data_IF_719026917626
#
_entry.id   IF_719026917626
#
_cell.length_a   1.000
_cell.length_b   1.000
_cell.length_c   1.000
_cell.angle_alpha   90.00
_cell.angle_beta   90.00
_cell.angle_gamma   90.00
#
_symmetry.space_group_name_H-M   'P 1'
#
loop_
_entity.id
_entity.type
_entity.pdbx_description
1 polymer ?
#
# COMPACT_ATOMS: atom_id res chain seq x y z
N UNK A 1 11.60 -16.73 15.30
CA UNK A 1 13.09 -16.46 14.96
C UNK A 1 13.06 -15.18 15.57
N UNK A 2 14.13 -15.03 16.90
CA UNK A 2 14.50 -14.01 17.49
C UNK A 2 15.12 -12.95 16.94
N UNK A 3 15.41 -11.98 16.86
CA UNK A 3 16.20 -10.73 16.22
C UNK A 3 16.91 -9.96 16.74
N UNK A 4 16.76 -10.23 18.77
CA UNK A 4 17.89 -9.41 19.27
C UNK A 4 18.49 -10.41 20.56
N UNK A 5 19.20 -10.74 21.57
CA UNK A 5 19.55 -10.48 22.65
C UNK A 5 20.31 -9.20 23.30
N UNK A 6 18.99 -8.59 24.27
CA UNK A 6 20.03 -7.68 25.21
C UNK A 6 20.01 -7.42 26.25
N UNK A 7 21.18 -7.70 26.91
CA UNK A 7 21.47 -8.46 28.37
C UNK A 7 20.18 -9.42 29.05
N UNK A 8 20.07 -10.65 28.44
CA UNK A 8 19.53 -11.83 28.26
C UNK A 8 17.74 -11.33 28.38
N UNK A 9 17.22 -10.30 28.20
CA UNK A 9 15.82 -10.38 27.61
C UNK A 9 15.88 -10.44 25.65
N UNK A 10 15.21 -11.42 25.29
CA UNK A 10 14.92 -11.70 23.58
C UNK A 10 14.45 -10.18 23.36
N UNK A 11 14.71 -9.69 22.59
CA UNK A 11 14.06 -8.22 22.04
C UNK A 11 14.13 -8.52 20.25
N UNK A 12 13.00 -8.01 19.73
CA UNK A 12 12.20 -8.59 18.87
C UNK A 12 11.61 -6.66 18.34
N UNK A 13 11.64 -6.89 17.02
CA UNK A 13 11.20 -5.51 16.47
C UNK A 13 9.74 -5.48 16.57
N UNK A 14 8.91 -4.38 17.69
CA UNK A 14 7.29 -4.99 17.43
C UNK A 14 6.60 -3.89 16.71
N UNK A 15 7.74 -2.82 15.69
CA UNK A 15 6.78 -2.25 14.65
C UNK A 15 8.31 -2.15 13.86
N UNK A 16 7.81 -2.27 12.43
CA UNK A 16 8.54 -1.56 11.29
C UNK A 16 7.94 -1.23 10.36
N UNK A 17 7.75 -0.09 9.65
CA UNK A 17 7.34 0.71 8.58
C UNK A 17 8.30 1.07 7.32
N UNK A 18 8.30 0.57 6.29
CA UNK A 18 8.42 0.56 4.85
C UNK A 18 7.89 1.84 4.42
N UNK A 19 8.37 2.50 3.91
CA UNK A 19 8.31 3.82 2.87
C UNK A 19 8.58 3.92 1.33
N UNK A 20 7.54 4.62 0.80
CA UNK A 20 7.93 4.74 -0.33
C UNK A 20 7.48 6.03 -0.49
N UNK A 21 8.71 7.12 -1.29
CA UNK A 21 8.21 8.49 -1.17
C UNK A 21 7.69 8.46 -2.83
N UNK A 22 6.82 8.80 -3.39
CA UNK A 22 6.58 8.98 -4.69
C UNK A 22 6.29 10.84 -4.80
N UNK A 23 6.79 11.05 -5.48
CA UNK A 23 7.48 12.50 -6.04
C UNK A 23 6.92 12.73 -7.35
N UNK A 24 5.81 14.10 -7.37
CA UNK A 24 5.43 14.62 -9.17
C UNK A 24 4.78 13.57 -10.18
N UNK A 25 3.72 12.29 -9.19
CA UNK A 25 2.54 11.56 -9.95
C UNK A 25 1.45 12.30 -9.38
N UNK A 26 0.89 12.83 -9.72
CA UNK A 26 -0.75 13.31 -9.73
C UNK A 26 -1.65 12.17 -9.34
N UNK A 27 -1.06 11.50 -10.51
CA UNK A 27 -1.98 10.14 -10.49
C UNK A 27 -2.17 9.44 -9.36
N UNK A 28 -1.75 9.48 -8.24
CA UNK A 28 -1.30 8.67 -7.26
C UNK A 28 -2.96 8.62 -6.72
N UNK A 29 -3.08 9.82 -6.60
CA UNK A 29 -4.82 9.81 -6.04
C UNK A 29 -5.75 8.60 -6.31
N UNK A 30 -5.55 8.02 -7.32
CA UNK A 30 -6.06 6.86 -7.75
C UNK A 30 -6.02 5.79 -7.80
N UNK A 31 -4.36 5.52 -6.93
CA UNK A 31 -3.76 4.27 -6.76
C UNK A 31 -5.54 3.62 -6.31
N UNK A 32 -5.11 1.79 -6.69
CA UNK A 32 -6.12 1.33 -6.54
C UNK A 32 -5.44 0.02 -5.80
N UNK A 33 -5.83 -0.58 -4.77
CA UNK A 33 -6.15 -1.93 -4.12
C UNK A 33 -7.49 -2.90 -4.51
N UNK A 34 -6.65 -4.33 -4.67
CA UNK A 34 -7.78 -4.98 -5.59
C UNK A 34 -7.84 -6.40 -4.83
N UNK A 35 -7.03 -6.34 -3.72
CA UNK A 35 -6.91 -7.65 -2.15
C UNK A 35 -8.19 -7.72 -1.76
N UNK A 36 -8.81 -8.85 -1.45
CA UNK A 36 -9.96 -8.89 -1.00
C UNK A 36 -10.23 -9.13 0.25
N UNK A 37 -10.93 -8.88 1.21
CA UNK A 37 -10.71 -9.22 2.39
C UNK A 37 -10.67 -7.91 3.39
N UNK A 38 -9.65 -6.58 2.87
CA UNK A 38 -9.41 -5.93 3.40
C UNK A 38 -9.91 -4.35 3.22
N UNK A 39 -10.10 -3.76 4.69
CA UNK A 39 -10.62 -2.87 5.12
C UNK A 39 -10.08 -1.30 4.27
N UNK A 40 -11.17 -0.42 3.95
CA UNK A 40 -10.45 0.42 3.31
C UNK A 40 -10.81 1.92 3.79
N UNK A 41 -10.21 2.50 4.30
CA UNK A 41 -10.79 3.88 5.08
C UNK A 41 -9.94 4.99 4.42
N UNK A 42 -10.94 6.26 3.66
CA UNK A 42 -10.27 7.23 2.87
C UNK A 42 -10.46 8.20 3.80
N UNK A 43 -9.44 9.38 3.83
CA UNK A 43 -10.08 10.37 4.80
C UNK A 43 -9.69 11.73 3.23
N UNK A 44 -10.46 12.81 3.44
CA UNK A 44 -10.89 13.87 2.35
C UNK A 44 -10.67 14.93 3.48
N UNK A 45 -10.18 16.06 2.43
CA UNK A 45 -9.48 17.39 3.01
C UNK A 45 -11.04 18.28 2.82
N UNK A 46 -10.94 19.37 3.69
CA UNK A 46 -12.75 20.16 3.17
C UNK A 46 -12.84 20.73 1.75
N UNK A 47 -11.78 20.52 1.13
CA UNK A 47 -11.89 20.82 -0.46
C UNK A 47 -12.57 19.47 -1.16
N UNK A 48 -12.65 18.66 -0.60
CA UNK A 48 -13.04 17.28 -1.02
C UNK A 48 -11.76 16.32 -1.70
N UNK A 49 -10.44 17.05 -1.58
CA UNK A 49 -9.27 16.40 -2.25
C UNK A 49 -9.19 15.08 -1.00
N UNK A 50 -8.39 14.60 -1.61
CA UNK A 50 -7.99 13.16 -1.02
C UNK A 50 -7.14 12.95 -0.21
N UNK A 51 -6.67 13.32 1.44
CA UNK A 51 -5.40 13.68 2.28
C UNK A 51 -4.81 12.05 2.15
N UNK A 52 -5.93 11.04 2.91
CA UNK A 52 -5.48 9.59 2.98
C UNK A 52 -6.16 8.75 3.10
N UNK A 53 -5.82 7.50 2.37
CA UNK A 53 -5.63 6.06 2.48
C UNK A 53 -5.27 5.28 3.18
N UNK A 54 -5.75 4.59 4.21
CA UNK A 54 -5.89 3.41 4.91
C UNK A 54 -5.94 1.65 4.19
N UNK A 55 -5.32 0.95 3.93
CA UNK A 55 -5.94 -0.30 3.83
C UNK A 55 -5.28 -1.37 4.99
N UNK A 56 -6.11 -2.30 5.42
CA UNK A 56 -5.95 -2.72 6.39
C UNK A 56 -6.11 -1.89 7.83
N UNK A 57 -6.75 -2.68 9.29
CA UNK A 57 -6.98 -2.20 10.20
C UNK A 57 -5.40 -1.92 10.81
N UNK A 58 -5.49 -0.47 12.12
CA UNK A 58 -4.90 -0.75 12.32
C UNK A 58 -4.44 -1.42 13.61
N UNK A 59 -4.97 -2.18 13.93
CA UNK A 59 -4.45 -3.43 14.80
C UNK A 59 -4.01 -4.66 14.40
N UNK A 60 -3.95 -4.81 13.21
CA UNK A 60 -3.83 -5.58 12.13
C UNK A 60 -2.01 -5.56 12.15
N UNK A 61 -1.59 -6.95 11.92
CA UNK A 61 0.08 -7.16 11.81
C UNK A 61 0.47 -6.29 10.68
N UNK A 62 -0.49 -6.11 9.51
CA UNK A 62 -0.19 -5.14 8.19
C UNK A 62 -0.97 -4.18 7.81
N UNK A 63 -0.70 -2.76 8.21
CA UNK A 63 -1.77 -1.48 7.70
C UNK A 63 -0.92 -0.94 6.42
N UNK A 64 -1.33 -0.97 5.58
CA UNK A 64 -0.72 0.43 4.37
C UNK A 64 -1.57 1.87 4.32
N UNK A 65 -0.73 2.47 3.89
CA UNK A 65 -1.44 4.07 4.23
C UNK A 65 -0.64 4.64 2.97
N UNK A 66 -1.26 5.21 2.35
CA UNK A 66 -1.30 6.74 1.22
C UNK A 66 -1.37 7.66 1.50
N UNK A 67 -1.01 8.68 1.72
CA UNK A 67 -1.05 9.97 2.08
C UNK A 67 0.11 11.24 1.72
N UNK A 68 -1.07 12.52 1.81
CA UNK A 68 -0.34 13.21 0.97
C UNK A 68 1.16 14.00 2.35
N UNK A 69 2.14 13.48 2.30
CA UNK A 69 3.22 13.64 2.50
C UNK A 69 3.77 15.49 3.11
N UNK A 70 3.17 16.28 1.45
CA UNK A 70 3.55 18.03 2.05
C UNK A 70 2.57 18.08 3.03
N UNK A 71 1.03 17.91 2.93
CA UNK A 71 0.05 18.20 3.81
C UNK A 71 0.79 17.76 5.38
N UNK A 72 1.13 16.52 5.35
CA UNK A 72 1.45 16.16 6.61
C UNK A 72 2.59 16.85 7.57
N UNK A 73 3.99 17.13 6.55
CA UNK A 73 4.92 18.20 6.62
C UNK A 73 4.31 19.34 7.53
N UNK A 74 3.24 20.11 6.46
CA UNK A 74 2.82 21.49 7.04
C UNK A 74 2.22 21.12 8.53
N UNK A 75 1.24 20.22 8.60
CA UNK A 75 0.19 19.47 10.05
C UNK A 75 1.18 19.66 11.31
N UNK A 76 2.42 18.79 11.13
CA UNK A 76 3.59 18.69 12.10
C UNK A 76 4.35 19.89 12.20
N UNK A 77 4.63 20.40 11.30
CA UNK A 77 5.05 22.20 11.46
C UNK A 77 6.56 21.87 11.45
N UNK A 78 7.01 21.03 10.18
CA UNK A 78 8.21 20.42 9.70
C UNK A 78 8.47 20.92 8.34
N UNK A 79 8.31 22.68 8.29
CA UNK A 79 8.17 23.44 6.99
C UNK A 79 9.50 23.37 5.98
N UNK A 80 11.07 22.54 7.35
CA UNK A 80 12.28 22.88 6.60
C UNK A 80 12.21 22.43 5.45
N UNK A 81 11.30 20.75 5.40
CA UNK A 81 11.59 20.23 4.60
C UNK A 81 10.48 20.20 3.91
N UNK A 82 10.04 21.03 3.41
CA UNK A 82 8.83 21.50 2.64
C UNK A 82 9.49 22.58 0.84
N UNK A 83 9.62 21.83 0.09
CA UNK A 83 10.15 22.20 -1.40
C UNK A 83 8.84 22.10 -2.61
N UNK A 84 8.02 22.61 -2.17
CA UNK A 84 6.90 22.65 -3.20
C UNK A 84 6.57 23.17 -4.84
N UNK A 85 7.85 23.84 -4.77
CA UNK A 85 8.64 23.78 -5.85
C UNK A 85 8.99 23.12 -6.44
N UNK A 86 9.96 21.88 -6.23
CA UNK A 86 10.58 21.07 -6.64
C UNK A 86 9.66 19.77 -7.00
N UNK A 87 8.74 19.86 -5.38
CA UNK A 87 8.05 18.58 -5.14
C UNK A 87 6.16 19.05 -4.64
N UNK A 88 6.19 19.34 -5.55
CA UNK A 88 4.46 19.96 -5.66
C UNK A 88 3.48 18.69 -5.30
N UNK A 89 4.04 17.27 -5.62
CA UNK A 89 2.95 16.15 -5.26
C UNK A 89 3.80 15.10 -4.48
N UNK A 90 4.08 15.40 -3.46
CA UNK A 90 4.77 14.52 -2.36
C UNK A 90 3.71 13.51 -1.66
N UNK A 91 3.77 12.30 -2.40
CA UNK A 91 3.08 11.16 -1.20
C UNK A 91 3.78 9.98 -1.20
N UNK A 92 3.34 9.42 0.26
CA UNK A 92 4.03 8.47 0.82
C UNK A 92 2.83 6.91 0.37
N UNK A 93 3.59 5.98 0.14
CA UNK A 93 2.89 4.82 0.56
C UNK A 93 3.72 4.24 1.44
N UNK A 94 3.43 3.75 2.50
CA UNK A 94 3.98 3.05 3.73
C UNK A 94 3.21 1.94 4.59
N UNK A 95 3.94 0.87 4.23
CA UNK A 95 3.82 -0.09 4.81
C UNK A 95 4.03 -0.59 6.55
N UNK A 96 3.55 -0.79 7.18
CA UNK A 96 3.46 -0.74 9.06
C UNK A 96 3.15 -1.94 9.23
N UNK A 97 4.55 -2.58 9.34
CA UNK A 97 4.67 -3.86 9.60
C UNK A 97 4.87 -3.88 11.56
N UNK A 98 4.08 -4.73 11.78
CA UNK A 98 4.08 -5.11 13.22
C UNK A 98 4.30 -6.72 13.63
N UNK A 99 4.70 -7.00 14.74
CA UNK A 99 5.00 -8.11 15.57
C UNK A 99 5.57 -9.28 14.35
N UNK A 100 4.28 -10.05 14.12
CA UNK A 100 4.29 -11.53 13.61
C UNK A 100 4.84 -10.92 12.03
N UNK A 101 4.46 -10.27 11.00
CA UNK A 101 4.97 -9.61 9.95
C UNK A 101 6.56 -9.51 9.85
N UNK A 102 7.26 -9.01 10.57
CA UNK A 102 8.44 -8.84 10.75
C UNK A 102 9.79 -10.12 10.80
N UNK A 103 9.94 -10.34 10.05
CA UNK A 103 10.70 -11.62 9.69
C UNK A 103 11.51 -11.77 8.43
N UNK A 104 12.01 -13.17 8.34
CA UNK A 104 13.39 -13.26 7.03
C UNK A 104 12.16 -13.12 5.49
N UNK A 105 11.10 -13.18 5.42
CA UNK A 105 10.17 -13.47 4.25
C UNK A 105 9.51 -11.71 4.24
N UNK A 106 9.89 -11.39 5.34
CA UNK A 106 9.31 -9.76 5.04
C UNK A 106 9.61 -8.87 3.72
N UNK A 107 10.27 -9.33 3.30
CA UNK A 107 10.94 -8.60 1.78
C UNK A 107 10.11 -9.29 0.88
N UNK A 108 9.91 -10.54 0.68
CA UNK A 108 8.49 -11.03 -0.56
C UNK A 108 7.47 -11.17 0.17
N UNK A 109 7.39 -10.64 1.21
CA UNK A 109 6.17 -10.62 1.59
C UNK A 109 5.13 -9.10 0.98
N UNK A 110 6.05 -7.86 1.65
CA UNK A 110 6.11 -6.94 0.84
C UNK A 110 6.26 -7.10 -0.92
N UNK A 111 6.90 -7.18 -1.48
CA UNK A 111 6.70 -7.77 -3.18
C UNK A 111 5.26 -8.06 -3.42
N UNK A 112 5.03 -9.20 -2.80
CA UNK A 112 3.49 -9.93 -3.01
C UNK A 112 2.27 -9.18 -2.58
N UNK A 113 2.39 -8.11 -2.02
CA UNK A 113 1.88 -7.23 -1.52
C UNK A 113 1.65 -6.21 -2.35
N UNK A 114 2.76 -5.86 -3.21
CA UNK A 114 2.49 -4.25 -4.00
C UNK A 114 2.10 -5.01 -5.28
N UNK A 115 1.86 -6.23 -5.68
CA UNK A 115 1.32 -6.42 -6.95
C UNK A 115 -0.25 -6.41 -6.66
N UNK A 116 -0.78 -6.19 -5.42
CA UNK A 116 -2.12 -5.95 -4.79
C UNK A 116 -2.36 -4.23 -5.41
N UNK A 117 -1.33 -3.41 -5.86
CA UNK A 117 -1.32 -1.98 -6.17
C UNK A 117 -1.17 -2.04 -7.37
N UNK A 118 -2.29 -0.75 -8.13
CA UNK A 118 -1.38 0.72 -9.15
C UNK A 118 -3.07 0.97 -9.50
N UNK A 119 -2.32 0.81 -11.04
CA UNK A 119 -3.55 1.59 -11.87
C UNK A 119 -3.74 0.61 -13.17
N UNK A 120 -4.81 0.46 -13.26
CA UNK A 120 -5.77 -0.23 -13.97
C UNK A 120 -6.53 0.47 -15.51
N UNK A 121 -6.06 -0.25 -16.84
CA UNK A 121 -6.55 0.59 -18.09
C UNK A 121 -8.08 -0.59 -18.41
N UNK A 122 -9.14 0.34 -18.08
CA UNK A 122 -9.91 -0.50 -18.20
C UNK A 122 -10.58 -0.57 -19.65
N UNK A 123 -9.92 -0.83 -20.66
CA UNK A 123 -10.24 -0.68 -21.66
C UNK A 123 -10.23 -2.29 -22.72
N UNK A 124 -9.17 -2.99 -21.88
CA UNK A 124 -9.47 -4.74 -22.50
C UNK A 124 -10.40 -5.35 -21.62
N UNK A 125 -11.03 -4.39 -20.90
CA UNK A 125 -12.40 -5.16 -19.93
C UNK A 125 -13.74 -5.24 -20.44
N UNK A 126 -14.57 -6.39 -21.17
CA UNK A 126 -15.56 -6.20 -21.57
C UNK A 126 -16.43 -5.25 -21.13
N UNK A 127 -17.37 -4.72 -22.47
CA UNK A 127 -17.90 -3.76 -21.80
C UNK A 127 -19.27 -3.61 -20.96
N UNK A 128 -19.37 -5.39 -21.17
CA UNK A 128 -20.37 -5.63 -20.04
C UNK A 128 -20.22 -5.87 -18.51
N UNK A 129 -18.92 -5.94 -18.38
CA UNK A 129 -18.13 -5.62 -17.04
C UNK A 129 -17.85 -4.27 -16.56
N UNK A 130 -17.49 -3.79 -17.85
CA UNK A 130 -16.83 -2.19 -17.60
C UNK A 130 -17.31 -1.76 -16.07
N UNK A 131 -18.54 -1.39 -16.49
CA UNK A 131 -19.89 -0.85 -15.65
C UNK A 131 -19.58 -0.89 -14.04
N UNK A 132 -19.89 -2.46 -14.01
CA UNK A 132 -19.22 -3.45 -12.70
C UNK A 132 -18.05 -3.07 -12.01
N UNK A 133 -17.01 -3.01 -12.68
CA UNK A 133 -15.44 -2.79 -12.79
C UNK A 133 -15.33 -1.35 -11.94
N UNK A 134 -15.50 -0.29 -12.62
CA UNK A 134 -15.73 0.86 -12.61
C UNK A 134 -16.40 1.39 -11.22
N UNK A 135 -17.12 0.88 -11.19
CA UNK A 135 -17.93 0.75 -9.47
C UNK A 135 -17.35 0.39 -8.49
N UNK A 136 -17.00 -0.91 -8.76
CA UNK A 136 -16.35 -1.73 -8.00
C UNK A 136 -14.73 -1.05 -7.32
N UNK A 137 -14.53 -0.37 -8.30
CA UNK A 137 -13.02 0.09 -8.07
C UNK A 137 -13.35 1.37 -7.02
N UNK A 138 -14.01 2.17 -7.54
CA UNK A 138 -14.77 3.58 -7.31
C UNK A 138 -14.59 3.76 -6.32
N UNK A 139 -16.23 2.88 -5.86
CA UNK A 139 -16.84 2.87 -5.10
C UNK A 139 -17.56 1.48 -5.04
N UNK A 140 -17.33 0.66 -4.34
CA UNK A 140 -17.91 -0.80 -4.08
C UNK A 140 -18.96 -0.84 -2.90
N UNK A 141 -19.48 0.30 -2.49
CA UNK A 141 -20.91 -0.10 -1.95
C UNK A 141 -22.28 0.38 -2.85
N UNK A 142 -21.94 1.04 -4.03
CA UNK A 142 -22.96 1.54 -4.72
C UNK A 142 -23.36 0.56 -6.03
N UNK A 143 -22.29 -0.70 -5.52
CA UNK A 143 -22.46 -1.95 -6.41
C UNK A 143 -23.76 -2.95 -6.45
N UNK A 144 -24.68 -2.56 -4.78
CA UNK A 144 -26.09 -3.31 -4.50
C UNK A 144 -26.73 -2.27 -5.54
N UNK A 145 -26.69 -0.79 -5.46
CA UNK A 145 -27.60 0.34 -5.88
C UNK A 145 -27.52 -0.32 -7.41
N UNK A 146 -26.43 -0.04 -8.03
CA UNK A 146 -25.90 -0.23 -9.64
C UNK A 146 -26.63 -1.56 -10.27
N UNK A 147 -26.59 -2.65 -9.34
CA UNK A 147 -27.19 -3.71 -10.02
C UNK A 147 -28.07 -5.01 -9.02
N UNK A 148 -29.40 -3.79 -8.73
CA UNK A 148 -30.54 -4.10 -7.98
C UNK A 148 -30.97 -5.79 -8.07
N UNK A 149 -30.25 -6.35 -8.75
CA UNK A 149 -30.85 -7.77 -9.49
C UNK A 149 -30.17 -8.55 -9.08
N UNK A 150 -29.00 -8.30 -8.70
CA UNK A 150 -27.43 -9.24 -8.40
C UNK A 150 -28.10 -9.39 -6.91
N UNK A 151 -28.15 -11.10 -6.47
CA UNK A 151 -28.05 -11.63 -5.16
C UNK A 151 -26.45 -11.12 -4.63
N UNK A 152 -26.36 -10.70 -3.68
CA UNK A 152 -24.90 -10.82 -2.64
C UNK A 152 -23.92 -11.67 -2.59
N UNK A 153 -24.04 -12.93 -3.40
CA UNK A 153 -23.46 -13.96 -3.58
C UNK A 153 -22.85 -13.56 -4.97
N UNK A 154 -23.73 -13.14 -5.90
CA UNK A 154 -23.35 -13.40 -7.21
C UNK A 154 -22.54 -11.83 -7.26
N UNK A 155 -22.21 -10.94 -6.76
CA UNK A 155 -21.47 -9.45 -6.36
C UNK A 155 -20.31 -10.19 -5.98
N UNK A 156 -20.56 -10.93 -4.70
CA UNK A 156 -18.95 -11.21 -4.21
C UNK A 156 -18.26 -12.52 -5.56
N UNK A 157 -18.99 -13.51 -5.94
CA UNK A 157 -18.39 -13.90 -7.07
C UNK A 157 -17.80 -13.16 -8.09
N UNK A 158 -18.75 -12.09 -8.75
CA UNK A 158 -18.30 -11.14 -9.68
C UNK A 158 -17.29 -10.11 -9.08
N UNK A 159 -16.73 -9.87 -8.09
CA UNK A 159 -15.75 -9.29 -7.18
C UNK A 159 -14.62 -9.99 -7.67
N UNK A 160 -14.85 -11.39 -7.35
CA UNK A 160 -13.25 -11.82 -6.91
C UNK A 160 -13.12 -12.51 -8.32
N UNK A 161 -13.64 -12.89 -9.44
CA UNK A 161 -13.24 -12.49 -11.25
C UNK A 161 -13.04 -11.31 -11.40
N UNK A 162 -13.21 -10.42 -11.66
CA UNK A 162 -12.58 -8.79 -11.51
C UNK A 162 -11.24 -8.96 -11.12
N UNK A 163 -11.06 -8.84 -9.85
CA UNK A 163 -9.73 -8.97 -9.10
C UNK A 163 -8.68 -9.95 -9.80
N UNK A 164 -9.03 -11.47 -10.47
CA UNK A 164 -8.31 -11.90 -10.89
C UNK A 164 -8.10 -11.63 -12.69
N UNK A 165 -9.04 -11.00 -13.20
CA UNK A 165 -8.62 -10.22 -14.61
C UNK A 165 -7.74 -8.97 -14.01
N UNK A 166 -7.48 -8.50 -13.31
CA UNK A 166 -7.02 -6.67 -13.11
C UNK A 166 -5.53 -7.59 -12.42
N UNK A 167 -5.38 -8.84 -12.08
CA UNK A 167 -4.12 -9.63 -11.57
C UNK A 167 -2.80 -9.90 -12.35
N UNK A 168 -4.27 -10.40 -13.77
CA UNK A 168 -3.42 -10.66 -14.93
C UNK A 168 -2.86 -9.50 -16.08
N UNK A 169 -3.88 -8.10 -15.53
CA UNK A 169 -2.98 -7.15 -15.67
C UNK A 169 -1.03 -6.25 -15.15
N UNK A 170 -0.18 -6.62 -16.62
CA UNK A 170 0.90 -5.75 -16.02
C UNK A 170 1.19 -5.20 -14.92
N UNK A 171 1.22 -4.28 -13.78
CA UNK A 171 1.00 -3.49 -12.96
C UNK A 171 2.43 -2.38 -13.28
N UNK A 172 3.13 -2.06 -13.73
CA UNK A 172 4.36 -0.96 -14.15
C UNK A 172 4.61 -0.30 -12.94
N UNK A 173 3.51 0.17 -12.25
CA UNK A 173 3.54 1.08 -10.70
C UNK A 173 4.25 -0.40 -10.01
N UNK A 174 3.54 -0.97 -9.66
CA UNK A 174 3.83 -2.26 -8.53
C UNK A 174 5.45 -2.45 -9.49
N UNK A 175 5.92 -2.93 -10.33
CA UNK A 175 7.17 -3.52 -10.59
C UNK A 175 8.38 -1.99 -10.49
N UNK A 176 7.75 -1.10 -10.66
CA UNK A 176 8.57 0.23 -10.26
C UNK A 176 9.26 0.02 -9.14
N UNK A 177 8.24 -0.19 -8.07
CA UNK A 177 7.87 0.12 -6.38
C UNK A 177 9.35 -1.05 -5.69
N UNK A 178 8.55 -2.85 -6.81
CA UNK A 178 9.59 -3.67 -6.05
C UNK A 178 11.30 -3.32 -6.73
N UNK A 179 11.00 -3.02 -7.62
CA UNK A 179 12.44 -2.69 -8.59
C UNK A 179 13.82 -1.14 -7.62
N UNK A 180 12.69 -0.30 -7.02
CA UNK A 180 12.99 0.56 -5.98
C UNK A 180 13.21 -0.60 -4.40
N UNK A 181 12.79 -0.61 -4.47
CA UNK A 181 13.12 -2.06 -2.86
C UNK A 181 13.96 -3.09 -3.02
N UNK A 182 13.98 -3.56 -4.05
CA UNK A 182 15.49 -4.37 -4.26
C UNK A 182 16.92 -3.30 -4.45
N UNK A 183 16.83 -2.31 -4.99
CA UNK A 183 17.71 -1.13 -5.21
C UNK A 183 17.78 -1.18 -4.06
N UNK A 184 17.49 -0.84 -2.82
CA UNK A 184 17.57 -0.31 -1.97
C UNK A 184 17.71 -1.07 -0.77
N UNK A 185 17.39 -2.16 -0.61
CA UNK A 185 18.40 -3.44 0.25
C UNK A 185 18.98 -3.29 0.90
N UNK A 186 20.16 -3.47 -0.01
CA UNK A 186 21.60 -3.58 0.74
C UNK A 186 22.12 -2.05 1.75
N UNK A 187 21.55 -0.77 1.52
CA UNK A 187 21.23 -0.05 2.23
C UNK A 187 20.41 -0.24 3.50
N UNK A 188 19.82 -0.41 3.48
CA UNK A 188 18.62 -0.44 4.20
C UNK A 188 18.68 -1.58 5.08
N UNK A 189 19.77 -2.60 4.58
CA UNK A 189 19.82 -3.91 5.54
C UNK A 189 21.16 -3.25 6.42
N UNK A 190 22.31 -2.28 5.82
CA UNK A 190 22.99 -1.66 6.93
C UNK A 190 22.48 -1.08 7.77
N UNK A 191 21.30 0.11 7.69
CA UNK A 191 20.84 1.24 8.41
C UNK A 191 20.20 -0.12 9.41
N UNK A 192 19.61 -1.28 9.35
CA UNK A 192 19.23 -1.94 10.09
C UNK A 192 19.74 -2.52 11.09
N UNK A 193 20.78 -3.43 10.72
CA UNK A 193 22.11 -3.51 11.43
C UNK A 193 22.83 -2.73 12.24
N UNK A 194 22.94 -1.24 11.43
CA UNK A 194 23.34 -0.56 12.89
C UNK A 194 22.57 -0.13 13.90
N UNK A 195 20.79 0.47 13.37
CA UNK A 195 19.93 0.31 14.28
C UNK A 195 19.75 -0.83 15.44
N UNK A 196 20.00 -1.99 15.04
CA UNK A 196 19.30 -3.07 16.01
C UNK A 196 20.89 -3.72 16.52
N UNK A 197 22.16 -3.39 16.23
CA UNK A 197 22.91 -4.36 16.45
C UNK A 197 22.79 -5.42 15.18
N UNK A 198 24.48 -6.23 15.03
CA UNK A 198 24.16 -7.47 13.66
C UNK A 198 22.83 -8.72 13.95
N UNK A 199 21.65 -8.04 13.74
CA UNK A 199 20.72 -9.64 13.75
C UNK A 199 19.56 -9.69 13.13
N UNK A 200 19.50 -8.60 11.96
CA UNK A 200 18.34 -8.47 10.91
C UNK A 200 19.67 -8.44 9.31
N UNK A 201 18.96 -9.54 8.47
CA UNK A 201 19.34 -8.80 7.52
C UNK A 201 17.88 -9.77 6.37
N UNK A 202 17.58 -8.50 5.61
CA UNK A 202 16.41 -8.60 4.80
C UNK A 202 17.03 -9.38 3.34
N UNK A 203 16.58 -10.17 3.31
CA UNK A 203 17.04 -11.32 2.26
C UNK A 203 15.54 -11.99 1.01
N UNK A 204 16.33 -11.52 -0.29
CA UNK A 204 15.28 -11.43 -1.31
C UNK A 204 15.59 -13.31 -1.50
N UNK A 205 14.51 -14.39 -1.43
CA UNK A 205 14.67 -16.00 -1.92
C UNK A 205 14.15 -15.89 -2.66
#
# INVERSE_FOLDING_TARGET
MYFARLNSLTVRLSRFDLAFDIFNRPEIVNLQHIKGGVTHKVFYGRGGELETKYWGSSGSNVQVRLYDKNKEIIAHKHEEKLDLGVNPFWWRLEFQLRTKAIGEDMVQDIMNRLDNFGFYKLEHIRVDQRAFTIIFLSNPELLSLAFPNLKSDSIKKKKTRVRKLLREETNQFAEELKEVLIQNLPKLNTELQLLVGEFLTLENQ
#
